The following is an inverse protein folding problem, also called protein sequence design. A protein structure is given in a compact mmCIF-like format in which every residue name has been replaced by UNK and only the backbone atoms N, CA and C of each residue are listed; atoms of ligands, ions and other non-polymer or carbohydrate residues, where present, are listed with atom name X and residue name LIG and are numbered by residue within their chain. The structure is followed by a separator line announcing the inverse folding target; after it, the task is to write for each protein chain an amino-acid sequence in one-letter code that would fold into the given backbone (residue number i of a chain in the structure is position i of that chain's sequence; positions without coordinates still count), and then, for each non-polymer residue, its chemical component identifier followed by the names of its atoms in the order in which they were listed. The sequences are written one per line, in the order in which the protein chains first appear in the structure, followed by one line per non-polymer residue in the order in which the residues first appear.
data_IF_418718066354
#
_entry.id   IF_418718066354
#
_cell.length_a   1.000
_cell.length_b   1.000
_cell.length_c   1.000
_cell.angle_alpha   90.00
_cell.angle_beta   90.00
_cell.angle_gamma   90.00
#
_symmetry.space_group_name_H-M   'P 1'
#
loop_
_entity.id
_entity.type
_entity.pdbx_description
1 polymer ?
#
# COMPACT_ATOMS: atom_id res chain seq x y z
N UNK A 1 -14.38 -15.25 16.23
CA UNK A 1 -13.76 -13.72 16.39
C UNK A 1 -12.52 -13.82 15.93
N UNK A 2 -12.58 -12.40 15.02
CA UNK A 2 -11.28 -11.70 14.71
C UNK A 2 -10.89 -10.51 15.26
N UNK A 3 -9.97 -9.87 15.50
CA UNK A 3 -9.24 -8.43 15.51
C UNK A 3 -8.57 -8.04 13.47
N UNK A 4 -9.88 -7.45 13.07
CA UNK A 4 -8.90 -6.87 11.52
C UNK A 4 -8.44 -5.30 11.60
N UNK A 5 -7.12 -5.00 11.57
CA UNK A 5 -6.64 -3.83 11.30
C UNK A 5 -6.64 -3.31 9.84
N UNK A 6 -7.21 -2.38 9.49
CA UNK A 6 -7.37 -2.29 8.00
C UNK A 6 -6.51 -0.53 7.47
N UNK A 7 -5.55 -0.82 7.05
CA UNK A 7 -4.33 0.21 7.12
C UNK A 7 -4.65 1.06 5.57
N UNK A 8 -5.72 2.17 5.53
CA UNK A 8 -6.40 2.56 4.12
C UNK A 8 -5.17 3.18 3.46
N UNK A 9 -4.41 2.94 2.55
CA UNK A 9 -3.61 4.05 1.82
C UNK A 9 -4.02 4.61 0.36
N UNK A 10 -5.05 4.78 0.37
CA UNK A 10 -5.84 5.42 -0.91
C UNK A 10 -5.70 4.76 -2.15
N UNK A 11 -5.28 3.14 -1.84
CA UNK A 11 -5.60 2.46 -3.42
C UNK A 11 -4.42 1.28 -3.37
N UNK A 12 -3.49 1.03 -4.71
CA UNK A 12 -2.76 -0.15 -4.66
C UNK A 12 -1.33 0.39 -4.48
N UNK A 13 -1.16 1.19 -3.32
CA UNK A 13 -0.01 2.06 -3.09
C UNK A 13 1.21 1.28 -3.30
N UNK A 14 1.50 -0.16 -3.17
CA UNK A 14 2.67 -0.77 -3.23
C UNK A 14 2.76 -0.87 -4.64
N UNK A 15 1.54 -1.24 -5.69
CA UNK A 15 1.90 -1.22 -7.30
C UNK A 15 2.27 -0.13 -7.10
N UNK A 16 1.45 0.99 -7.08
CA UNK A 16 1.98 2.28 -7.59
C UNK A 16 3.89 2.86 -6.98
N UNK A 17 4.03 2.33 -5.84
CA UNK A 17 5.80 2.21 -5.80
C UNK A 17 6.15 1.64 -6.89
N UNK A 18 6.06 0.28 -6.92
CA UNK A 18 6.93 -0.60 -7.94
C UNK A 18 6.75 -0.15 -9.59
N UNK A 19 5.83 0.41 -9.58
CA UNK A 19 5.85 1.57 -11.41
C UNK A 19 6.69 2.48 -11.18
N UNK A 20 6.66 3.58 -10.40
CA UNK A 20 7.62 4.90 -10.03
C UNK A 20 9.21 3.83 -9.80
N UNK A 21 9.28 2.98 -8.69
CA UNK A 21 10.84 2.71 -8.69
C UNK A 21 10.92 2.34 -10.39
N UNK A 22 10.33 1.88 -11.27
CA UNK A 22 11.06 0.87 -12.37
C UNK A 22 10.78 2.43 -13.38
N UNK A 23 10.79 3.94 -12.84
CA UNK A 23 10.60 4.85 -14.09
C UNK A 23 9.72 5.41 -14.74
N UNK A 24 8.29 4.35 -14.36
CA UNK A 24 6.99 4.56 -14.31
C UNK A 24 6.34 5.92 -13.88
N UNK A 25 5.24 6.69 -14.43
CA UNK A 25 4.81 7.64 -13.78
C UNK A 25 3.79 7.21 -12.81
N UNK A 26 3.02 7.76 -11.86
CA UNK A 26 1.72 6.98 -11.27
C UNK A 26 0.34 7.66 -12.36
N UNK A 27 0.23 6.17 -12.17
CA UNK A 27 -1.35 5.91 -12.79
C UNK A 27 -2.35 4.71 -12.41
N UNK A 28 -3.10 5.54 -12.24
CA UNK A 28 -4.51 4.65 -11.87
C UNK A 28 -4.14 3.75 -10.71
N UNK A 29 -3.03 3.91 -10.12
CA UNK A 29 -3.03 2.68 -8.74
C UNK A 29 -3.49 3.43 -7.27
N UNK A 30 -3.31 5.15 -7.38
CA UNK A 30 -4.20 5.81 -6.19
C UNK A 30 -5.20 6.39 -6.58
N UNK A 31 -6.47 6.32 -6.01
CA UNK A 31 -7.73 6.90 -5.97
C UNK A 31 -7.71 8.09 -6.69
N UNK A 32 -7.02 8.88 -5.90
CA UNK A 32 -6.79 10.56 -6.61
C UNK A 32 -5.74 10.38 -7.61
N UNK A 33 -5.21 9.50 -8.36
CA UNK A 33 -4.76 9.39 -9.62
C UNK A 33 -5.73 8.99 -10.56
N UNK A 34 -6.76 8.28 -10.53
CA UNK A 34 -8.20 7.63 -11.00
C UNK A 34 -8.72 9.31 -11.79
N UNK A 35 -8.67 8.59 -12.75
CA UNK A 35 -9.96 9.50 -13.83
C UNK A 35 -11.18 9.82 -13.62
N UNK A 36 -11.83 9.96 -12.22
CA UNK A 36 -13.06 10.06 -11.41
C UNK A 36 -13.52 11.42 -11.52
N UNK A 37 -14.70 11.31 -11.80
CA UNK A 37 -15.23 12.47 -11.83
C UNK A 37 -15.43 13.77 -9.84
N UNK A 38 -15.44 12.76 -9.45
CA UNK A 38 -15.59 13.13 -7.57
C UNK A 38 -14.65 12.32 -6.62
N UNK A 39 -13.95 13.15 -5.93
CA UNK A 39 -12.78 11.56 -5.90
C UNK A 39 -13.63 11.03 -4.56
N UNK A 40 -13.64 9.54 -4.12
CA UNK A 40 -14.81 8.51 -3.23
C UNK A 40 -13.29 8.15 -2.40
N UNK A 41 -13.91 8.08 -1.08
CA UNK A 41 -13.31 6.91 -0.19
C UNK A 41 -14.22 6.15 0.39
N UNK A 42 -13.51 4.66 0.33
CA UNK A 42 -14.07 3.83 1.19
C UNK A 42 -14.55 3.88 2.41
N UNK A 43 -15.29 3.78 2.89
CA UNK A 43 -15.96 3.94 4.72
C UNK A 43 -15.52 2.74 5.36
N UNK A 44 -14.76 2.06 5.20
CA UNK A 44 -14.04 0.32 5.54
C UNK A 44 -14.84 0.29 7.17
N UNK A 45 -14.86 1.01 8.17
CA UNK A 45 -15.82 1.09 9.14
C UNK A 45 -17.33 0.54 9.12
N UNK A 46 -17.79 1.69 8.05
CA UNK A 46 -19.66 1.38 8.16
C UNK A 46 -19.70 -0.19 6.93
N UNK A 47 -18.60 -0.17 6.23
CA UNK A 47 -19.17 -1.69 5.61
C UNK A 47 -18.38 -2.64 6.47
N UNK A 48 -17.58 -2.51 7.27
CA UNK A 48 -17.78 -3.83 8.82
C UNK A 48 -18.90 -3.70 9.53
N UNK A 49 -19.10 -2.72 9.48
CA UNK A 49 -20.49 -2.74 10.52
C UNK A 49 -21.85 -3.51 9.61
N UNK A 50 -21.84 -2.90 8.63
CA UNK A 50 -23.06 -3.85 7.51
C UNK A 50 -23.03 -5.21 7.69
N UNK A 51 -21.87 -5.38 7.73
CA UNK A 51 -21.56 -7.28 7.54
C UNK A 51 -22.07 -7.77 9.28
N UNK A 52 -22.30 -7.44 10.28
CA UNK A 52 -22.04 -7.50 11.67
C UNK A 52 -20.66 -7.12 12.56
N UNK A 53 -20.08 -6.83 12.05
CA UNK A 53 -18.63 -6.65 13.12
C UNK A 53 -18.90 -4.98 13.92
N UNK A 54 -17.92 -4.70 14.93
CA UNK A 54 -17.88 -3.65 15.50
C UNK A 54 -16.59 -3.15 14.70
N UNK A 55 -16.86 -1.80 14.38
CA UNK A 55 -15.76 -0.99 13.85
C UNK A 55 -15.51 0.19 14.66
N UNK A 56 -13.83 0.62 14.56
CA UNK A 56 -13.88 1.91 15.04
C UNK A 56 -12.47 2.57 13.82
N UNK A 57 -12.20 3.98 13.80
CA UNK A 57 -11.61 4.80 12.97
C UNK A 57 -11.18 5.54 13.99
N UNK A 58 -9.53 5.24 13.86
CA UNK A 58 -8.44 5.75 14.43
C UNK A 58 -7.59 6.93 13.72
N UNK A 59 -6.68 7.53 14.09
CA UNK A 59 -5.66 8.57 13.62
C UNK A 59 -4.84 8.73 14.03
N UNK A 60 -4.01 7.98 15.36
CA UNK A 60 -3.02 7.92 15.25
C UNK A 60 -2.80 6.57 15.98
N UNK A 61 -1.67 6.48 16.16
CA UNK A 61 -0.86 4.92 16.86
C UNK A 61 -1.37 4.99 18.29
N UNK A 62 -1.19 6.21 19.02
CA UNK A 62 -2.34 5.88 20.62
C UNK A 62 -3.64 5.13 20.60
N UNK A 63 -4.88 6.26 19.68
CA UNK A 63 -5.70 5.69 19.72
C UNK A 63 -5.95 4.08 19.32
N UNK A 64 -5.02 3.38 18.17
CA UNK A 64 -4.50 2.02 17.75
C UNK A 64 -4.34 1.75 18.93
N UNK A 65 -3.60 2.23 19.71
CA UNK A 65 -3.37 0.99 20.86
C UNK A 65 -5.09 0.41 21.63
N UNK A 66 -5.54 1.61 21.76
CA UNK A 66 -6.89 1.63 22.78
C UNK A 66 -7.88 1.12 21.44
N UNK A 67 -8.09 1.43 20.67
CA UNK A 67 -8.92 0.43 20.04
C UNK A 67 -8.02 -1.13 19.65
N UNK A 68 -6.98 -1.55 19.98
CA UNK A 68 -6.82 -3.11 20.15
C UNK A 68 -7.23 -3.64 21.50
N UNK A 69 -7.01 -2.40 22.69
CA UNK A 69 -7.26 -3.07 23.80
C UNK A 69 -8.97 -3.20 23.73
N UNK A 70 -9.70 -1.87 23.05
CA UNK A 70 -11.33 -2.28 23.33
C UNK A 70 -11.41 -3.95 22.02
N UNK A 71 -10.71 -3.86 21.51
CA UNK A 71 -10.89 -5.11 20.33
C UNK A 71 -11.15 -6.44 20.94
N UNK A 72 -9.72 -6.66 21.78
CA UNK A 72 -9.29 -7.62 22.97
C UNK A 72 -10.63 -7.69 23.92
N UNK A 73 -11.53 -6.72 24.14
CA UNK A 73 -12.48 -7.28 25.90
C UNK A 73 -13.77 -7.19 24.82
N UNK A 74 -14.04 -7.01 23.46
CA UNK A 74 -15.33 -7.72 22.75
C UNK A 74 -15.53 -8.66 22.13
N UNK A 75 -16.90 -9.43 22.66
CA UNK A 75 -17.07 -10.65 22.55
C UNK A 75 -17.41 -11.03 20.52
N UNK A 76 -17.08 -10.05 20.00
CA UNK A 76 -17.45 -9.85 18.26
C UNK A 76 -16.30 -9.49 17.51
N UNK A 77 -16.21 -10.35 16.32
CA UNK A 77 -15.65 -9.37 15.15
C UNK A 77 -15.44 -7.63 14.99
N UNK A 78 -14.25 -7.50 14.90
CA UNK A 78 -13.73 -6.16 15.34
C UNK A 78 -13.34 -5.46 13.87
N UNK A 79 -13.42 -4.40 13.73
CA UNK A 79 -12.49 -4.24 12.12
C UNK A 79 -12.03 -2.59 13.18
N UNK A 80 -10.93 -2.32 13.23
CA UNK A 80 -10.11 -1.14 13.16
C UNK A 80 -9.61 -0.55 11.93
N UNK A 81 -10.10 0.79 11.69
CA UNK A 81 -9.68 1.59 10.09
C UNK A 81 -8.96 2.62 10.31
N UNK A 82 -7.80 2.69 9.67
CA UNK A 82 -6.68 3.78 10.10
C UNK A 82 -6.40 3.71 8.51
N UNK A 83 -5.77 5.68 8.19
CA UNK A 83 -5.13 6.18 6.89
C UNK A 83 -3.85 5.96 7.45
N UNK A 84 -2.69 5.25 6.40
CA UNK A 84 -1.74 5.12 6.30
C UNK A 84 -0.86 5.95 5.10
N UNK A 85 0.18 6.59 5.02
CA UNK A 85 0.77 7.31 4.20
C UNK A 85 1.15 5.96 2.88
N UNK A 86 0.46 6.47 1.85
CA UNK A 86 0.84 5.83 0.28
C UNK A 86 1.93 5.86 -0.07
N UNK A 87 3.05 6.84 0.49
CA UNK A 87 4.36 6.96 -0.14
C UNK A 87 5.70 7.32 0.26
N UNK A 88 4.97 7.09 2.01
CA UNK A 88 6.33 6.63 3.46
C UNK A 88 6.06 5.32 3.53
N UNK A 89 7.45 4.49 3.08
CA UNK A 89 7.69 2.84 3.68
C UNK A 89 8.87 3.27 4.07
N UNK A 90 8.91 1.90 4.70
CA UNK A 90 10.40 1.36 5.63
C UNK A 90 11.68 0.99 4.59
N UNK A 91 12.44 1.33 4.94
CA UNK A 91 13.57 1.45 3.66
C UNK A 91 13.95 0.04 3.83
N UNK A 92 14.92 -0.52 2.66
CA UNK A 92 15.73 -1.97 2.33
C UNK A 92 14.56 -2.68 2.05
N UNK A 93 13.46 -2.69 1.24
CA UNK A 93 12.66 -3.37 0.49
C UNK A 93 13.45 -4.30 -0.38
N UNK A 94 12.88 -5.41 -0.10
CA UNK A 94 13.18 -6.30 -1.26
C UNK A 94 13.27 -5.92 -2.53
N UNK A 95 14.15 -6.15 -3.49
CA UNK A 95 14.07 -5.68 -4.99
C UNK A 95 13.24 -6.86 -5.43
N UNK A 96 11.94 -6.59 -5.91
CA UNK A 96 11.08 -7.52 -6.89
C UNK A 96 11.92 -7.44 -7.99
N UNK A 97 12.42 -8.20 -8.95
CA UNK A 97 13.07 -8.27 -10.19
C UNK A 97 11.48 -8.53 -11.15
N UNK A 98 11.09 -7.40 -11.10
CA UNK A 98 9.93 -6.76 -11.99
C UNK A 98 11.15 -6.46 -13.28
N UNK A 99 10.64 -7.00 -14.67
CA UNK A 99 11.29 -6.69 -15.25
C UNK A 99 11.24 -5.10 -16.55
N UNK A 100 11.73 -4.36 -16.31
CA UNK A 100 12.19 -2.76 -17.13
C UNK A 100 12.59 -3.36 -18.71
N UNK A 101 11.95 -2.42 -19.01
CA UNK A 101 11.92 -2.17 -20.80
C UNK A 101 12.84 -1.91 -20.89
N UNK A 102 13.97 -2.36 -21.76
CA UNK A 102 15.67 -1.64 -22.12
C UNK A 102 15.04 -0.28 -23.14
N UNK A 103 14.03 -0.44 -23.90
CA UNK A 103 13.41 0.58 -24.75
C UNK A 103 12.81 1.30 -24.43
N UNK A 104 12.88 2.72 -24.02
CA UNK A 104 11.89 3.70 -23.73
C UNK A 104 11.93 4.73 -24.01
N UNK A 105 11.39 5.47 -24.59
CA UNK A 105 11.29 7.15 -24.88
C UNK A 105 11.73 8.06 -23.37
N UNK A 106 10.98 7.60 -22.54
CA UNK A 106 11.12 8.12 -21.04
C UNK A 106 12.47 7.92 -20.82
N UNK A 107 13.10 8.55 -20.33
CA UNK A 107 14.40 8.23 -19.77
C UNK A 107 14.31 7.60 -18.27
N UNK A 108 13.72 8.12 -17.53
CA UNK A 108 13.69 7.80 -16.38
C UNK A 108 13.32 5.81 -16.57
N UNK A 109 12.61 5.52 -17.45
CA UNK A 109 12.57 4.38 -17.53
C UNK A 109 14.31 3.24 -17.70
N UNK A 110 14.86 3.98 -19.27
CA UNK A 110 16.16 3.72 -19.33
C UNK A 110 17.28 3.65 -18.26
N UNK A 111 17.15 4.58 -16.96
CA UNK A 111 17.66 4.43 -16.01
C UNK A 111 17.50 3.60 -15.13
N UNK A 112 16.30 3.12 -14.86
CA UNK A 112 15.52 2.33 -13.70
C UNK A 112 16.46 0.73 -15.14
N UNK A 113 15.77 0.43 -16.15
CA UNK A 113 16.75 -0.89 -17.14
C UNK A 113 18.37 -0.96 -16.61
N UNK A 114 19.26 0.54 -16.36
CA UNK A 114 20.16 0.55 -16.32
C UNK A 114 20.92 -0.31 -14.99
N UNK A 115 19.84 0.74 -13.47
CA UNK A 115 20.00 0.05 -12.32
C UNK A 115 19.89 -1.13 -12.19
N UNK A 116 18.88 -2.12 -12.76
CA UNK A 116 18.19 -3.04 -12.67
C UNK A 116 19.76 -4.09 -12.90
N UNK A 117 20.12 -3.82 -14.47
CA UNK A 117 20.96 -4.97 -14.75
C UNK A 117 22.58 -4.61 -14.27
N UNK A 118 22.74 -3.42 -13.25
CA UNK A 118 23.67 -3.33 -12.42
C UNK A 118 23.41 -3.95 -11.22
N UNK A 119 22.53 -3.91 -10.48
CA UNK A 119 21.92 -4.76 -9.14
C UNK A 119 22.43 -6.37 -9.52
N UNK A 120 21.45 -6.60 -10.90
CA UNK A 120 21.72 -8.23 -11.35
C UNK A 120 22.77 -8.87 -11.42
N UNK A 121 23.99 -8.52 -11.80
CA UNK A 121 25.21 -8.34 -11.87
C UNK A 121 26.20 -8.71 -11.23
N UNK A 122 25.32 -8.20 -9.18
CA UNK A 122 26.23 -8.04 -8.16
C UNK A 122 25.38 -9.54 -7.26
N UNK A 123 24.31 -9.91 -7.71
CA UNK A 123 23.44 -10.93 -6.87
C UNK A 123 24.45 -12.27 -7.27
N UNK A 124 24.26 -12.71 -6.16
CA UNK A 124 24.48 -14.20 -6.30
C UNK A 124 23.73 -14.89 -7.18
N UNK A 125 24.11 -15.57 -7.55
CA UNK A 125 23.30 -16.69 -8.54
C UNK A 125 23.09 -17.87 -7.29
N UNK A 126 22.17 -18.41 -6.76
CA UNK A 126 22.37 -19.47 -6.00
C UNK A 126 22.68 -20.64 -6.98
N UNK A 127 23.30 -21.75 -6.33
CA UNK A 127 24.03 -23.11 -6.85
C UNK A 127 23.15 -24.09 -5.83
#
# INVERSE_FOLDING_TARGET
KLIVVVCDNGGYAVINRLQNFKGGASFNNLIKDCKVKEAFGVDFAKHAESMGALARKVESLAELEQALDWAKATDRTTVITIVSDAFTWTPGDALWDVGVPTISQRESVREAAKYQADVRSKQRVGV
#
